data_IF_532927338455
#
_entry.id   IF_532927338455
#
_cell.length_a   1.000
_cell.length_b   1.000
_cell.length_c   1.000
_cell.angle_alpha   90.00
_cell.angle_beta   90.00
_cell.angle_gamma   90.00
#
_symmetry.space_group_name_H-M   'P 1'
#
loop_
_entity.id
_entity.type
_entity.pdbx_description
1 polymer ?
#
# COMPACT_ATOMS: atom_id res chain seq x y z
N UNK A 1 10.79 13.49 15.84
CA UNK A 1 9.36 14.15 15.67
C UNK A 1 10.21 15.78 16.74
N UNK A 2 10.55 15.76 17.50
CA UNK A 2 11.52 16.86 18.76
C UNK A 2 12.11 18.12 18.17
N UNK A 3 13.11 17.57 16.63
CA UNK A 3 14.27 18.36 16.14
C UNK A 3 13.18 19.13 15.10
N UNK A 4 11.38 18.76 14.85
CA UNK A 4 10.89 19.17 13.84
C UNK A 4 10.22 20.21 14.60
N UNK A 5 10.23 20.23 15.87
CA UNK A 5 8.65 20.94 16.38
C UNK A 5 7.75 20.20 16.34
N UNK A 6 7.95 18.94 16.46
CA UNK A 6 6.66 18.29 16.51
C UNK A 6 6.19 17.62 17.69
N UNK A 7 5.17 17.71 18.53
CA UNK A 7 4.71 16.36 19.26
C UNK A 7 3.61 15.93 19.44
N UNK A 8 4.88 14.37 19.26
CA UNK A 8 3.91 13.17 19.27
C UNK A 8 3.11 12.63 20.26
N UNK A 9 2.03 12.36 19.97
CA UNK A 9 1.29 11.53 21.05
C UNK A 9 1.29 10.22 20.56
N UNK A 10 0.80 8.98 21.00
CA UNK A 10 0.94 7.53 20.52
C UNK A 10 -0.48 7.14 21.06
N UNK A 11 -1.43 6.31 20.77
CA UNK A 11 -2.39 5.48 21.17
C UNK A 11 -2.18 3.96 20.38
N UNK A 12 -2.10 3.03 21.00
CA UNK A 12 -1.83 1.48 20.96
C UNK A 12 -3.52 0.81 20.42
N UNK A 13 -3.62 0.41 19.36
CA UNK A 13 -4.50 -0.30 19.20
C UNK A 13 -3.83 -2.58 19.04
N UNK A 14 -4.82 -3.66 19.35
CA UNK A 14 -4.19 -4.53 19.11
C UNK A 14 -4.83 -4.97 17.87
N UNK A 15 -3.64 -5.49 17.20
CA UNK A 15 -4.14 -6.05 15.65
C UNK A 15 -5.33 -6.90 15.49
N UNK A 16 -6.31 -6.51 14.55
CA UNK A 16 -7.20 -7.19 14.79
C UNK A 16 -8.05 -6.90 15.55
N UNK A 17 -8.76 -5.80 16.52
CA UNK A 17 -9.38 -5.78 17.12
C UNK A 17 -10.73 -4.95 16.47
N UNK A 18 -11.61 -4.94 16.84
CA UNK A 18 -13.10 -4.80 16.81
C UNK A 18 -13.56 -3.61 17.46
N UNK A 19 -12.73 -3.00 18.73
CA UNK A 19 -13.03 -1.40 19.54
C UNK A 19 -11.12 -0.82 19.66
N UNK A 20 -11.52 0.09 18.68
CA UNK A 20 -10.48 1.42 18.66
C UNK A 20 -10.93 2.81 19.62
N UNK A 21 -11.74 2.54 20.59
CA UNK A 21 -12.48 3.94 21.56
C UNK A 21 -11.56 4.19 22.35
N UNK A 22 -11.19 3.57 23.07
CA UNK A 22 -10.11 4.41 23.72
C UNK A 22 -9.06 5.03 23.34
N UNK A 23 -8.43 4.26 22.24
CA UNK A 23 -6.78 4.83 21.56
C UNK A 23 -7.59 6.08 20.60
N UNK A 24 -8.63 6.68 20.02
CA UNK A 24 -9.41 6.97 19.78
C UNK A 24 -9.34 8.59 20.49
N UNK A 25 -10.40 8.16 21.35
CA UNK A 25 -10.56 9.41 22.43
C UNK A 25 -8.87 9.84 23.25
N UNK A 26 -8.24 8.84 22.92
CA UNK A 26 -7.03 9.67 23.94
C UNK A 26 -6.28 10.49 22.43
N UNK A 27 -6.16 10.52 20.81
CA UNK A 27 -6.31 10.70 20.37
C UNK A 27 -6.90 12.47 19.83
N UNK A 28 -7.97 12.40 20.09
CA UNK A 28 -9.31 13.30 20.08
C UNK A 28 -8.60 14.24 21.14
N UNK A 29 -8.27 13.82 22.73
CA UNK A 29 -8.50 14.59 23.53
C UNK A 29 -7.02 15.44 23.96
N UNK A 30 -6.33 14.66 23.14
CA UNK A 30 -4.67 15.54 22.89
C UNK A 30 -4.91 16.73 21.57
N UNK A 31 -6.34 16.90 20.71
CA UNK A 31 -6.39 17.64 19.88
C UNK A 31 -5.35 17.92 18.71
N UNK A 32 -4.61 16.98 18.33
CA UNK A 32 -3.84 16.68 17.07
C UNK A 32 -4.17 17.30 16.02
N UNK A 33 -2.85 18.07 15.25
CA UNK A 33 -3.26 19.17 14.10
C UNK A 33 -3.84 17.72 13.05
N UNK A 34 -3.06 15.96 13.11
CA UNK A 34 -3.15 14.75 11.59
C UNK A 34 -3.00 13.41 12.54
N UNK A 35 -3.47 12.71 11.88
CA UNK A 35 -2.96 11.29 12.49
C UNK A 35 -2.35 10.14 11.50
N UNK A 36 -1.36 9.75 11.85
CA UNK A 36 -0.81 8.88 11.04
C UNK A 36 -1.03 7.43 11.72
N UNK A 37 -2.05 6.85 10.95
CA UNK A 37 -2.77 5.58 11.02
C UNK A 37 -1.73 3.82 10.55
N UNK A 38 -0.68 3.36 12.00
CA UNK A 38 0.24 2.71 11.82
C UNK A 38 -0.51 1.43 11.93
N UNK A 39 -1.26 0.91 11.65
CA UNK A 39 -2.34 -0.30 11.51
C UNK A 39 -1.82 -1.19 10.56
N UNK A 40 -2.31 -2.53 11.07
CA UNK A 40 -2.45 -3.41 9.46
C UNK A 40 -4.13 -3.05 9.14
N UNK A 41 -4.00 -3.54 7.88
CA UNK A 41 -4.68 -3.71 6.70
C UNK A 41 -6.50 -4.51 7.63
N UNK A 42 -6.15 -4.97 8.75
CA UNK A 42 -7.24 -6.14 9.09
C UNK A 42 -8.23 -4.77 10.39
N UNK A 43 -7.03 -3.79 10.90
CA UNK A 43 -7.55 -3.01 12.03
C UNK A 43 -8.11 -1.90 11.56
N UNK A 44 -7.26 -0.85 10.61
CA UNK A 44 -7.60 0.17 10.03
C UNK A 44 -8.79 0.60 9.51
N UNK A 45 -10.41 -0.28 9.33
CA UNK A 45 -11.34 -0.03 8.76
C UNK A 45 -11.55 0.72 10.21
N UNK A 46 -11.52 -0.16 11.42
CA UNK A 46 -12.57 -0.06 12.86
C UNK A 46 -12.02 1.21 13.06
N UNK A 47 -10.89 1.66 13.28
CA UNK A 47 -9.78 3.18 13.54
C UNK A 47 -10.67 4.19 13.04
N UNK A 48 -10.45 4.18 11.72
CA UNK A 48 -11.47 5.22 10.64
C UNK A 48 -12.45 5.28 11.20
N UNK A 49 -13.39 4.02 11.37
CA UNK A 49 -14.66 4.42 11.65
C UNK A 49 -14.59 4.76 13.01
N UNK A 50 -14.19 4.22 14.20
CA UNK A 50 -14.23 5.45 15.27
C UNK A 50 -13.71 6.61 15.74
N UNK A 51 -12.76 7.10 14.47
CA UNK A 51 -12.32 8.22 14.34
C UNK A 51 -13.90 8.87 13.90
N UNK A 52 -14.35 8.74 12.81
CA UNK A 52 -15.81 9.59 12.05
C UNK A 52 -16.78 9.28 13.39
N UNK A 53 -17.10 8.44 14.09
CA UNK A 53 -18.19 8.06 15.35
C UNK A 53 -17.75 9.36 16.49
N UNK A 54 -16.58 9.59 17.00
CA UNK A 54 -16.44 10.52 17.66
C UNK A 54 -15.82 11.79 17.09
N UNK A 55 -16.94 11.94 15.96
CA UNK A 55 -16.07 13.68 15.42
C UNK A 55 -15.20 14.02 15.17
N UNK A 56 -13.87 13.24 14.21
CA UNK A 56 -13.00 13.59 14.24
C UNK A 56 -13.46 14.23 12.52
N UNK A 57 -12.28 15.50 12.67
CA UNK A 57 -12.17 16.23 11.77
C UNK A 57 -10.92 15.96 10.99
N UNK A 58 -9.60 15.26 11.28
CA UNK A 58 -8.59 15.33 11.21
C UNK A 58 -8.00 14.21 10.00
N UNK A 59 -7.46 15.29 9.04
CA UNK A 59 -6.76 13.46 8.44
C UNK A 59 -6.22 12.85 8.68
N UNK A 60 -6.23 11.62 7.72
CA UNK A 60 -5.24 10.80 8.35
C UNK A 60 -4.53 10.27 7.28
N UNK A 61 -3.29 9.77 7.82
CA UNK A 61 -2.47 9.31 6.47
C UNK A 61 -1.82 7.94 7.06
N UNK A 62 -2.05 6.83 6.09
CA UNK A 62 -1.37 5.61 6.35
C UNK A 62 -0.95 5.39 5.37
N UNK A 63 -0.43 3.59 5.36
CA UNK A 63 0.00 2.84 4.50
C UNK A 63 -0.80 2.38 3.13
N UNK A 64 0.04 2.01 2.32
CA UNK A 64 -0.58 1.90 0.76
C UNK A 64 -1.72 0.48 1.05
N UNK A 65 -1.28 -0.30 1.83
CA UNK A 65 -2.12 -1.43 1.77
C UNK A 65 -3.57 -0.64 2.96
N UNK A 66 -3.58 -0.34 3.49
CA UNK A 66 -4.65 0.59 3.84
C UNK A 66 -5.66 1.29 2.71
N UNK A 67 -5.26 2.01 2.01
CA UNK A 67 -6.10 2.84 1.01
C UNK A 67 -6.44 1.98 -0.51
N UNK A 68 -6.47 0.74 -0.36
CA UNK A 68 -6.99 0.02 -1.25
C UNK A 68 -8.07 0.17 -1.30
N UNK A 69 -9.02 -0.39 -3.26
CA UNK A 69 -10.36 -0.15 -2.60
C UNK A 69 -10.99 -0.76 -1.97
N UNK A 70 -10.69 -1.94 -1.28
CA UNK A 70 -11.63 -2.87 -0.70
C UNK A 70 -11.75 -2.32 0.90
N UNK A 71 -10.59 -1.25 1.43
CA UNK A 71 -10.83 -0.49 2.37
C UNK A 71 -11.68 0.84 2.80
N UNK A 72 -10.92 1.34 1.48
CA UNK A 72 -11.88 2.59 1.22
C UNK A 72 -13.36 2.60 0.72
N UNK A 73 -13.68 1.42 0.09
CA UNK A 73 -15.48 1.28 0.02
C UNK A 73 -15.89 0.76 1.12
N UNK A 74 -15.12 -0.02 2.19
CA UNK A 74 -15.85 -0.58 4.09
C UNK A 74 -15.65 0.89 4.74
N UNK A 75 -14.82 1.90 4.27
CA UNK A 75 -15.04 3.26 5.17
C UNK A 75 -15.56 4.41 4.71
N UNK A 76 -15.59 4.58 3.62
CA UNK A 76 -15.80 5.78 2.98
C UNK A 76 -17.70 6.14 3.17
N UNK A 77 -18.47 5.67 3.47
CA UNK A 77 -19.83 5.63 3.80
C UNK A 77 -19.40 6.87 5.30
N UNK A 78 -18.74 6.71 6.44
CA UNK A 78 -18.39 7.09 7.89
C UNK A 78 -17.81 8.36 7.53
N UNK A 79 -16.59 8.51 6.36
CA UNK A 79 -15.86 9.66 6.33
C UNK A 79 -16.27 11.02 5.55
N UNK A 80 -17.36 10.15 4.52
CA UNK A 80 -17.45 11.62 3.60
C UNK A 80 -18.17 12.76 4.22
N UNK A 81 -17.37 14.13 3.83
CA UNK A 81 -17.89 14.80 4.46
C UNK A 81 -16.73 15.24 5.85
N UNK A 82 -16.22 14.58 6.40
CA UNK A 82 -15.85 14.35 7.72
C UNK A 82 -13.98 14.93 7.74
N UNK A 83 -13.12 13.61 6.63
CA UNK A 83 -12.00 14.15 7.12
C UNK A 83 -11.46 13.15 5.79
N UNK A 84 -10.49 13.16 5.57
CA UNK A 84 -10.20 12.68 4.06
C UNK A 84 -8.84 11.31 4.41
N UNK A 85 -8.82 10.58 3.93
CA UNK A 85 -7.55 9.33 3.94
C UNK A 85 -6.67 9.42 2.67
N UNK A 86 -5.34 9.29 3.34
CA UNK A 86 -4.38 9.61 2.61
C UNK A 86 -3.50 7.88 2.91
N UNK A 87 -2.72 7.24 1.55
CA UNK A 87 -1.95 6.62 1.35
C UNK A 87 -0.75 6.83 0.78
N UNK A 88 0.52 6.26 1.17
CA UNK A 88 1.45 6.36 0.57
C UNK A 88 1.21 4.82 -0.91
N UNK A 89 1.23 5.85 -1.80
CA UNK A 89 1.46 4.79 -3.45
C UNK A 89 2.23 4.33 -4.45
N UNK A 90 2.74 3.09 -4.10
CA UNK A 90 3.23 2.62 -5.05
C UNK A 90 2.75 1.74 -6.06
N UNK A 91 1.50 1.90 -6.57
CA UNK A 91 0.33 1.54 -7.56
C UNK A 91 -0.02 3.05 -7.49
N UNK A 92 -0.26 3.45 -8.99
CA UNK A 92 -1.30 4.76 -9.60
C UNK A 92 -2.06 3.97 -10.25
N UNK A 93 -3.27 4.62 -9.94
CA UNK A 93 -4.86 4.21 -10.49
C UNK A 93 -5.29 5.12 -11.64
N UNK A 94 -3.77 5.73 -12.17
CA UNK A 94 -4.00 7.13 -13.41
C UNK A 94 -3.14 6.56 -14.41
N UNK A 95 -3.23 6.97 -15.96
CA UNK A 95 -3.08 6.53 -17.26
C UNK A 95 -2.66 5.10 -17.50
N UNK A 96 -1.47 5.06 -17.63
CA UNK A 96 -0.88 3.84 -18.41
C UNK A 96 -1.04 2.77 -17.55
N UNK A 97 -0.63 2.97 -16.45
CA UNK A 97 -0.89 2.34 -14.83
C UNK A 97 -2.42 1.25 -15.17
N UNK A 98 -3.13 1.75 -15.19
CA UNK A 98 -4.09 1.55 -15.58
C UNK A 98 -4.70 -0.08 -15.88
N UNK A 99 -3.57 0.41 -16.99
CA UNK A 99 -3.63 -0.89 -18.41
C UNK A 99 -3.35 -2.14 -17.76
N UNK A 100 -2.19 -1.78 -16.35
CA UNK A 100 -1.54 -3.38 -15.73
C UNK A 100 -2.97 -3.86 -14.77
N UNK A 101 -3.07 -2.67 -14.20
CA UNK A 101 -4.27 -2.79 -13.55
C UNK A 101 -5.48 -3.51 -13.91
N UNK A 102 -6.11 -3.41 -15.09
CA UNK A 102 -7.03 -3.78 -15.81
C UNK A 102 -6.78 -5.47 -16.10
N UNK A 103 -5.22 -5.45 -16.84
CA UNK A 103 -4.68 -6.85 -16.97
C UNK A 103 -4.89 -8.04 -15.73
N UNK A 104 -4.19 -7.11 -14.79
CA UNK A 104 -4.55 -7.96 -13.63
C UNK A 104 -6.19 -8.50 -13.01
N UNK A 105 -6.94 -7.39 -13.22
CA UNK A 105 -7.99 -7.47 -12.69
C UNK A 105 -8.70 -8.37 -13.89
N UNK A 106 -8.86 -8.58 -15.47
CA UNK A 106 -9.00 -9.60 -16.50
C UNK A 106 -8.82 -11.14 -15.65
N UNK A 107 -7.25 -11.16 -15.41
CA UNK A 107 -6.70 -12.39 -14.99
C UNK A 107 -7.07 -13.31 -14.29
N UNK A 108 -7.74 -12.22 -13.06
CA UNK A 108 -8.26 -12.60 -11.13
C UNK A 108 -9.39 -11.87 -10.70
N UNK A 109 -10.11 -12.07 -11.40
CA UNK A 109 -11.81 -10.77 -11.30
C UNK A 109 -11.42 -11.23 -10.13
N UNK A 110 -12.25 -11.86 -8.61
CA UNK A 110 -12.21 -12.02 -7.86
C UNK A 110 -11.02 -11.29 -6.65
N UNK A 111 -9.75 -11.15 -7.32
CA UNK A 111 -8.96 -10.52 -6.25
C UNK A 111 -8.89 -9.54 -7.00
N UNK A 112 -9.39 -8.62 -7.81
CA UNK A 112 -8.88 -7.60 -8.72
C UNK A 112 -8.66 -5.74 -7.47
N UNK A 113 -9.67 -6.04 -6.71
CA UNK A 113 -9.74 -4.81 -5.48
C UNK A 113 -8.42 -5.56 -3.71
N UNK A 114 -7.74 -6.14 -4.17
CA UNK A 114 -6.73 -7.00 -2.86
C UNK A 114 -5.34 -6.23 -3.40
N UNK A 115 -4.76 -5.50 -2.82
CA UNK A 115 -3.38 -4.83 -2.52
C UNK A 115 -2.65 -6.09 -2.64
N UNK A 116 -2.56 -7.35 -1.57
CA UNK A 116 -1.51 -7.82 -1.86
C UNK A 116 -1.63 -9.10 -3.18
N UNK A 117 -2.83 -9.18 -3.42
CA UNK A 117 -2.67 -10.03 -4.86
C UNK A 117 -2.22 -9.59 -6.20
N UNK A 118 -2.16 -8.29 -6.15
CA UNK A 118 -1.74 -7.48 -6.91
C UNK A 118 -0.13 -6.88 -7.17
N UNK A 119 0.24 -7.28 -5.36
CA UNK A 119 1.75 -6.76 -5.16
C UNK A 119 2.30 -8.46 -5.78
N UNK A 120 1.74 -9.41 -5.83
CA UNK A 120 2.15 -10.67 -6.01
C UNK A 120 2.10 -10.86 -7.73
N UNK A 121 1.20 -10.18 -8.54
CA UNK A 121 0.97 -10.05 -10.23
C UNK A 121 2.48 -9.24 -10.15
N UNK A 122 2.62 -7.87 -9.93
CA UNK A 122 4.01 -7.13 -10.02
C UNK A 122 5.47 -8.50 -9.77
N UNK A 123 5.31 -8.91 -8.81
CA UNK A 123 6.50 -9.51 -8.24
C UNK A 123 6.65 -11.03 -9.33
N UNK A 124 5.50 -11.36 -9.89
CA UNK A 124 5.34 -12.51 -10.87
C UNK A 124 5.99 -12.14 -11.95
N UNK A 125 5.49 -10.64 -12.23
CA UNK A 125 5.69 -10.05 -13.62
C UNK A 125 7.28 -9.60 -13.58
N UNK A 126 7.45 -9.53 -12.91
CA UNK A 126 9.63 -9.14 -12.72
C UNK A 126 10.04 -10.66 -12.89
N UNK A 127 9.75 -12.11 -12.38
CA UNK A 127 10.13 -12.53 -12.03
C UNK A 127 10.39 -13.32 -13.84
N UNK A 128 9.09 -13.24 -14.69
CA UNK A 128 8.99 -13.64 -15.61
C UNK A 128 9.97 -13.26 -17.20
N UNK A 129 9.93 -11.90 -16.59
CA UNK A 129 10.51 -11.00 -17.53
C UNK A 129 12.09 -11.26 -17.20
N UNK A 130 12.67 -11.71 -16.13
CA UNK A 130 14.11 -12.42 -15.91
C UNK A 130 14.24 -13.37 -16.85
N UNK A 131 13.68 -14.52 -16.75
CA UNK A 131 12.82 -15.64 -16.80
C UNK A 131 13.40 -15.23 -19.28
N UNK A 132 12.33 -14.25 -19.50
CA UNK A 132 12.06 -14.25 -20.78
C UNK A 132 13.85 -13.01 -21.20
N UNK A 133 14.71 -12.63 -20.56
CA UNK A 133 15.90 -12.82 -21.10
C UNK A 133 17.09 -13.38 -20.74
N UNK A 134 16.45 -14.87 -20.18
CA UNK A 134 17.47 -15.77 -20.13
C UNK A 134 17.03 -16.44 -21.75
N UNK A 135 18.31 -16.16 -22.53
CA UNK A 135 18.17 -16.78 -24.18
C UNK A 135 17.78 -18.09 -24.53
N UNK A 136 17.62 -19.02 -25.17
CA UNK A 136 17.79 -20.40 -25.30
C UNK A 136 17.89 -21.44 -24.87
N UNK A 137 18.50 -22.78 -25.00
CA UNK A 137 18.37 -23.65 -24.23
C UNK A 137 19.78 -23.64 -22.51
N UNK A 138 19.90 -22.55 -21.85
CA UNK A 138 20.39 -22.28 -21.00
C UNK A 138 19.67 -22.97 -19.44
N UNK A 139 20.42 -23.70 -18.48
CA UNK A 139 20.45 -23.87 -17.59
C UNK A 139 19.77 -23.06 -16.78
N UNK A 140 18.74 -22.78 -15.99
CA UNK A 140 18.40 -21.82 -15.29
C UNK A 140 18.97 -22.02 -13.78
N UNK A 141 20.12 -21.15 -14.02
CA UNK A 141 20.31 -21.23 -12.50
C UNK A 141 20.17 -19.56 -11.69
N UNK A 142 20.26 -19.64 -10.64
CA UNK A 142 20.04 -17.91 -9.89
C UNK A 142 21.48 -17.31 -10.34
N UNK A 143 22.43 -17.45 -10.44
CA UNK A 143 23.40 -17.30 -11.38
C UNK A 143 23.28 -15.82 -12.43
N UNK A 144 22.62 -16.54 -13.51
CA UNK A 144 22.03 -16.57 -14.58
C UNK A 144 20.82 -15.48 -14.26
N UNK A 145 20.08 -16.41 -13.97
CA UNK A 145 18.98 -15.19 -13.70
C UNK A 145 19.44 -13.93 -13.21
N UNK A 146 19.86 -13.68 -12.04
CA UNK A 146 20.49 -12.78 -11.32
C UNK A 146 21.13 -11.48 -12.36
N UNK A 147 22.43 -12.37 -13.65
CA UNK A 147 22.82 -11.88 -14.30
C UNK A 147 21.65 -11.01 -15.34
N UNK A 148 20.60 -11.62 -15.59
CA UNK A 148 19.62 -11.30 -16.61
C UNK A 148 19.12 -10.04 -15.95
N UNK A 149 18.61 -10.39 -14.62
CA UNK A 149 18.16 -9.21 -14.66
C UNK A 149 18.73 -8.02 -13.98
N UNK A 150 20.32 -7.96 -13.70
CA UNK A 150 20.79 -6.83 -13.85
C UNK A 150 21.40 -6.49 -15.04
N UNK A 151 21.13 -6.64 -16.06
CA UNK A 151 21.64 -6.32 -17.23
C UNK A 151 21.17 -5.15 -18.49
N UNK A 152 19.77 -4.95 -17.62
CA UNK A 152 18.89 -3.87 -18.01
C UNK A 152 17.91 -3.49 -17.02
N UNK A 153 17.57 -2.04 -16.85
CA UNK A 153 16.64 -1.75 -16.31
C UNK A 153 15.28 -2.68 -16.81
N UNK A 154 14.15 -2.66 -15.81
CA UNK A 154 12.51 -3.01 -15.84
C UNK A 154 11.67 -2.37 -15.85
N UNK A 155 10.58 -2.42 -16.82
CA UNK A 155 9.70 -1.25 -16.42
C UNK A 155 9.03 -2.01 -15.49
N UNK A 156 8.47 -1.58 -14.74
CA UNK A 156 7.62 -1.60 -13.48
C UNK A 156 5.65 -1.64 -13.95
N UNK A 157 5.45 -2.79 -13.76
CA UNK A 157 3.77 -2.59 -14.62
C UNK A 157 3.01 -1.38 -13.70
N UNK A 158 3.26 -1.39 -12.56
CA UNK A 158 2.36 0.04 -11.47
C UNK A 158 2.99 1.33 -12.01
N UNK A 159 4.43 1.14 -12.61
CA UNK A 159 4.99 2.25 -13.04
C UNK A 159 6.38 2.98 -12.78
N UNK A 160 7.13 3.57 -13.35
CA UNK A 160 8.37 3.97 -13.04
C UNK A 160 9.49 2.93 -13.43
N UNK A 161 10.81 3.06 -13.64
CA UNK A 161 11.57 2.00 -13.79
C UNK A 161 12.97 1.47 -12.53
N UNK A 162 13.05 0.15 -12.69
CA UNK A 162 13.62 -0.27 -11.81
C UNK A 162 14.66 -0.92 -12.79
N UNK A 163 16.44 -0.36 -11.73
CA UNK A 163 17.47 -0.91 -12.02
C UNK A 163 18.03 -1.83 -11.16
N UNK A 164 18.55 -3.00 -11.62
CA UNK A 164 18.63 -4.02 -10.40
C UNK A 164 20.27 -3.77 -10.52
N UNK A 165 20.93 -3.42 -11.94
CA UNK A 165 22.23 -3.94 -11.83
C UNK A 165 23.35 -2.85 -11.08
N UNK A 166 22.77 -1.24 -10.39
CA UNK A 166 23.20 -0.35 -10.10
C UNK A 166 23.03 -0.23 -8.62
N UNK A 167 24.27 -1.35 -8.77
CA UNK A 167 25.32 -1.40 -7.63
C UNK A 167 24.43 -2.03 -6.29
N UNK A 168 23.22 -2.69 -6.19
CA UNK A 168 22.83 -3.06 -4.77
C UNK A 168 22.68 -4.48 -4.65
N UNK A 169 24.39 -5.08 -5.16
CA UNK A 169 24.64 -6.23 -4.38
C UNK A 169 25.40 -5.86 -3.11
#
# INVERSE_FOLDING_TARGET
AAELGITLVEAQVAPGTDDASAAVTTIKDANVDFIIGGAIQATIPTIIKELAAQGNDKDVITTYVNVAPVIAEAVMAETEGKFDVYGNGWVSFEGDRMNALNEFAAAAPDYAANAYAMTGWIAASFFVEGLRRLEGDEIITWENYLDAMESAPITNPSGGVIDFGNGKR
#
